data_IF_713677012425
#
_entry.id   IF_713677012425
#
_cell.length_a   1.000
_cell.length_b   1.000
_cell.length_c   1.000
_cell.angle_alpha   90.00
_cell.angle_beta   90.00
_cell.angle_gamma   90.00
#
_symmetry.space_group_name_H-M   'P 1'
#
loop_
_entity.id
_entity.type
_entity.pdbx_description
1 polymer ?
#
# COMPACT_ATOMS: atom_id res chain seq x y z
N UNK A 1 -12.40 -9.71 -2.50
CA UNK A 1 -11.27 -8.61 -2.82
C UNK A 1 -11.27 -7.61 -3.65
N UNK A 2 -11.03 -6.17 -3.35
CA UNK A 2 -11.30 -5.43 -4.17
C UNK A 2 -10.11 -5.27 -5.91
N UNK A 3 -11.44 -5.50 -6.77
CA UNK A 3 -10.72 -5.39 -7.95
C UNK A 3 -9.04 -4.72 -8.13
N UNK A 4 -8.23 -4.57 -9.14
CA UNK A 4 -7.05 -4.31 -9.17
C UNK A 4 -7.46 -3.10 -10.64
N UNK A 5 -6.83 -1.85 -9.68
CA UNK A 5 -7.77 -0.71 -10.25
C UNK A 5 -6.66 -0.47 -11.70
N UNK A 6 -6.79 0.01 -12.77
CA UNK A 6 -5.70 0.68 -13.91
C UNK A 6 -6.31 2.12 -14.22
N UNK A 7 -5.41 3.41 -14.56
CA UNK A 7 -5.31 4.37 -14.81
C UNK A 7 -4.60 4.82 -15.93
N UNK A 8 -4.45 5.84 -16.18
CA UNK A 8 -3.32 6.23 -17.78
C UNK A 8 -2.16 5.94 -17.58
N UNK A 9 -1.25 6.00 -16.89
CA UNK A 9 0.38 5.47 -16.36
C UNK A 9 0.00 4.78 -15.40
N UNK A 10 -0.81 4.20 -14.87
CA UNK A 10 -0.62 3.61 -13.59
C UNK A 10 -1.75 1.61 -13.80
N UNK A 11 -1.03 1.02 -13.25
CA UNK A 11 -2.02 -0.83 -13.36
C UNK A 11 -1.74 -1.18 -12.03
N UNK A 12 -3.15 -1.64 -10.75
CA UNK A 12 -2.66 -2.09 -9.78
C UNK A 12 -2.42 -3.75 -10.25
N UNK A 13 -1.30 -3.93 -9.74
CA UNK A 13 -0.77 -5.86 -9.45
C UNK A 13 -1.23 -6.39 -7.96
N UNK A 14 -1.10 -5.40 -7.26
CA UNK A 14 -2.10 -6.15 -6.11
C UNK A 14 -1.96 -5.13 -4.66
N UNK A 15 -2.90 -5.26 -3.93
CA UNK A 15 -3.16 -4.40 -2.85
C UNK A 15 -3.52 -5.03 -1.35
N UNK A 16 -2.90 -4.67 -0.11
CA UNK A 16 -2.98 -6.03 0.79
C UNK A 16 -2.74 -4.96 2.18
N UNK A 17 -2.84 -5.78 3.11
CA UNK A 17 -2.57 -5.12 4.51
C UNK A 17 -1.20 -6.55 4.47
N UNK A 18 -0.08 -6.21 5.18
CA UNK A 18 0.68 -7.30 5.92
C UNK A 18 0.82 -7.19 7.51
N UNK A 19 0.89 -7.99 7.87
CA UNK A 19 0.96 -7.90 9.06
C UNK A 19 2.73 -8.63 9.58
N UNK A 20 3.46 -7.58 10.92
CA UNK A 20 4.91 -8.15 11.16
C UNK A 20 4.26 -9.95 12.10
N UNK A 21 4.38 -11.08 11.76
CA UNK A 21 3.68 -12.21 12.59
C UNK A 21 5.02 -12.43 13.49
N UNK A 22 6.10 -11.78 13.16
CA UNK A 22 7.65 -11.66 14.77
C UNK A 22 7.80 -10.92 15.64
N UNK A 23 6.73 -10.56 15.37
CA UNK A 23 6.46 -9.18 17.15
C UNK A 23 5.55 -9.15 17.91
N UNK A 24 5.99 -9.18 19.35
CA UNK A 24 4.93 -9.21 20.05
C UNK A 24 3.61 -8.50 19.87
N UNK A 25 2.28 -9.02 20.87
CA UNK A 25 1.37 -8.36 20.42
C UNK A 25 1.29 -6.55 21.36
N UNK A 26 0.42 -6.07 20.42
CA UNK A 26 -0.21 -5.95 19.23
C UNK A 26 0.75 -6.05 17.67
N UNK A 27 -0.04 -6.51 17.10
CA UNK A 27 0.94 -6.93 15.45
C UNK A 27 1.04 -5.08 15.12
N UNK A 28 2.34 -4.90 13.93
CA UNK A 28 2.47 -4.01 13.66
C UNK A 28 1.90 -4.38 12.14
N UNK A 29 1.21 -3.30 11.67
CA UNK A 29 0.72 -3.36 10.14
C UNK A 29 1.18 -2.59 9.38
N UNK A 30 0.96 -2.76 8.13
CA UNK A 30 2.02 -2.48 6.78
C UNK A 30 1.09 -2.76 5.33
N UNK A 31 0.57 -0.70 4.78
CA UNK A 31 -0.17 -1.28 4.02
C UNK A 31 0.96 -1.75 2.69
N UNK A 32 0.49 -2.69 1.65
CA UNK A 32 1.17 -2.93 0.80
C UNK A 32 0.18 -2.47 -0.88
N UNK A 33 1.12 -1.54 -1.65
CA UNK A 33 0.49 -1.63 -3.17
C UNK A 33 1.59 -1.62 -4.33
N UNK A 34 1.00 -3.03 -4.91
CA UNK A 34 2.11 -3.45 -5.87
C UNK A 34 1.56 -2.33 -7.23
N UNK A 35 2.15 -1.37 -7.83
CA UNK A 35 2.07 -0.82 -9.23
C UNK A 35 3.15 -1.49 -10.41
N UNK A 36 2.38 -1.24 -11.51
CA UNK A 36 2.61 -1.38 -12.83
C UNK A 36 2.59 -0.46 -13.15
N UNK A 37 3.79 0.79 -13.63
CA UNK A 37 3.90 2.08 -14.27
C UNK A 37 4.22 1.55 -16.25
N UNK A 38 3.84 2.87 -17.32
CA UNK A 38 3.66 2.77 -18.01
C UNK A 38 4.97 2.88 -18.58
N UNK A 39 5.65 2.10 -19.65
CA UNK A 39 6.85 2.02 -20.75
C UNK A 39 7.17 3.83 -20.49
N UNK A 40 5.96 4.29 -21.05
CA UNK A 40 6.48 6.10 -21.66
C UNK A 40 6.48 7.22 -20.20
N UNK A 41 6.25 6.63 -19.17
CA UNK A 41 6.53 7.24 -17.65
C UNK A 41 8.15 7.63 -18.28
N UNK A 42 8.46 8.84 -17.79
CA UNK A 42 10.22 9.35 -17.83
C UNK A 42 10.73 8.63 -16.81
N UNK A 43 12.03 8.51 -17.22
CA UNK A 43 13.14 8.38 -16.11
C UNK A 43 12.85 9.73 -15.09
N UNK A 44 13.45 9.69 -13.88
CA UNK A 44 13.55 10.31 -12.97
C UNK A 44 12.16 11.14 -12.24
N UNK A 45 10.59 10.66 -12.68
CA UNK A 45 9.62 10.82 -11.92
C UNK A 45 9.69 10.37 -10.99
N UNK A 46 8.15 10.63 -10.44
CA UNK A 46 7.56 10.80 -8.81
C UNK A 46 6.86 10.05 -8.29
N UNK A 47 7.15 8.99 -7.76
CA UNK A 47 5.49 8.97 -6.98
C UNK A 47 5.40 9.10 -5.61
N UNK A 48 4.43 9.67 -5.28
CA UNK A 48 3.81 9.56 -3.61
C UNK A 48 2.17 8.91 -3.83
N UNK A 49 2.42 8.30 -2.60
CA UNK A 49 1.26 7.39 -2.28
C UNK A 49 0.87 8.07 -0.65
N UNK A 50 -0.54 7.94 -1.06
CA UNK A 50 -1.17 8.70 0.32
C UNK A 50 -2.07 7.70 0.68
N UNK A 51 -1.84 6.84 1.49
CA UNK A 51 -3.04 5.67 2.13
C UNK A 51 -3.68 6.34 3.37
N UNK A 52 -4.80 6.14 3.33
CA UNK A 52 -5.30 6.35 4.40
C UNK A 52 -5.43 5.46 5.65
N UNK A 53 -4.79 6.29 6.62
CA UNK A 53 -4.16 6.65 7.67
C UNK A 53 -5.40 6.16 8.99
N UNK A 54 -5.66 4.52 9.25
CA UNK A 54 -6.80 4.44 10.55
C UNK A 54 -6.96 4.96 11.83
N UNK A 55 -6.15 5.65 12.28
CA UNK A 55 -5.68 6.33 13.59
C UNK A 55 -6.40 7.76 13.38
N UNK A 56 -5.90 8.42 12.13
CA UNK A 56 -5.88 10.08 12.38
C UNK A 56 -6.33 9.97 10.36
N UNK A 57 -7.90 10.35 9.92
CA UNK A 57 -7.82 10.72 8.54
C UNK A 57 -7.07 11.67 8.23
N UNK A 58 -7.40 13.12 9.19
CA UNK A 58 -6.57 13.97 8.35
C UNK A 58 -4.53 13.66 8.11
N UNK A 59 -4.02 12.76 8.71
CA UNK A 59 -3.01 12.49 8.29
C UNK A 59 -2.51 11.05 8.21
N UNK A 60 -2.72 11.60 6.19
CA UNK A 60 -2.65 9.82 5.69
C UNK A 60 -0.91 9.67 5.78
N UNK A 61 -1.00 8.37 5.55
CA UNK A 61 0.33 7.43 5.64
C UNK A 61 0.84 7.68 4.41
N UNK A 62 2.43 7.99 4.15
CA UNK A 62 2.75 8.65 3.23
C UNK A 62 3.50 7.39 2.92
N UNK A 63 3.81 7.46 1.40
CA UNK A 63 5.01 6.20 0.89
C UNK A 63 5.62 7.03 -0.27
N UNK A 64 6.91 6.83 -1.06
CA UNK A 64 7.05 7.16 -2.42
C UNK A 64 8.44 6.93 -2.82
N UNK A 65 8.45 6.91 -4.29
CA UNK A 65 9.55 6.26 -4.68
C UNK A 65 9.87 7.27 -6.10
N UNK A 66 11.07 7.25 -6.34
CA UNK A 66 11.84 7.70 -7.57
C UNK A 66 11.93 6.67 -8.82
N UNK A 67 11.45 6.95 -10.20
CA UNK A 67 11.30 5.69 -10.97
C UNK A 67 12.50 5.99 -12.03
N UNK A 68 13.86 5.67 -10.96
CA UNK A 68 15.16 5.50 -11.59
C UNK A 68 15.24 4.52 -12.82
N UNK A 69 16.07 4.79 -13.99
CA UNK A 69 16.11 3.91 -14.91
C UNK A 69 17.81 3.11 -14.15
N UNK A 70 17.57 1.42 -14.40
CA UNK A 70 19.07 1.16 -13.70
C UNK A 70 19.69 -0.08 -14.57
N UNK A 71 20.46 -0.65 -14.43
CA UNK A 71 21.08 -1.61 -15.40
C UNK A 71 21.63 -1.20 -16.26
N UNK A 72 22.27 -1.81 -17.03
CA UNK A 72 22.89 -2.15 -18.60
C UNK A 72 22.40 -2.93 -19.52
N UNK A 73 21.70 -2.72 -20.36
CA UNK A 73 21.23 -1.32 -20.98
C UNK A 73 20.31 -0.86 -19.93
N UNK A 74 20.10 0.55 -19.69
CA UNK A 74 19.25 1.55 -18.97
C UNK A 74 17.85 0.66 -18.88
N UNK A 75 17.48 0.10 -18.08
CA UNK A 75 16.29 -0.41 -17.82
C UNK A 75 15.45 0.07 -16.76
N UNK A 76 14.32 1.15 -17.15
CA UNK A 76 13.70 1.31 -16.55
C UNK A 76 12.61 0.17 -15.51
N UNK A 77 12.41 0.59 -14.27
CA UNK A 77 11.70 -0.86 -13.47
C UNK A 77 10.28 -0.10 -13.66
N UNK A 78 9.46 -0.91 -14.04
CA UNK A 78 7.83 -0.96 -14.65
C UNK A 78 7.57 -1.60 -13.17
N UNK A 79 7.71 -2.42 -12.85
CA UNK A 79 6.94 -2.92 -11.70
C UNK A 79 7.74 -2.35 -10.22
N UNK A 80 6.87 -1.84 -9.61
CA UNK A 80 7.34 -1.11 -8.04
C UNK A 80 6.00 -1.61 -6.79
N UNK A 81 6.63 -1.37 -5.29
CA UNK A 81 6.03 -1.26 -4.29
C UNK A 81 6.26 -0.24 -3.58
N UNK A 82 5.05 0.10 -3.26
CA UNK A 82 4.69 1.21 -1.87
C UNK A 82 4.14 0.71 -1.14
N UNK A 83 4.79 1.44 0.29
CA UNK A 83 4.55 0.59 1.46
C UNK A 83 4.69 1.72 2.35
N UNK A 84 3.38 1.57 3.05
CA UNK A 84 3.19 2.61 4.44
C UNK A 84 4.31 2.51 5.62
N UNK A 85 4.61 3.54 5.95
CA UNK A 85 4.40 3.58 7.60
C UNK A 85 4.00 2.39 8.21
N UNK A 86 4.67 1.67 8.99
CA UNK A 86 4.40 0.56 10.31
C UNK A 86 2.95 0.86 11.01
N UNK A 87 1.93 0.84 11.46
CA UNK A 87 1.01 0.95 12.00
C UNK A 87 0.26 -0.01 12.95
N UNK A 88 -0.11 0.56 14.21
CA UNK A 88 -0.87 -0.65 15.24
C UNK A 88 -2.30 -1.19 15.31
N UNK A 89 -2.83 -0.58 14.12
CA UNK A 89 -4.73 -0.24 14.40
C UNK A 89 -4.96 -0.55 13.02
N UNK A 90 -5.81 -1.23 12.79
CA UNK A 90 -6.86 -1.73 11.64
C UNK A 90 -8.09 -1.68 11.41
N UNK A 91 -8.56 -1.56 11.00
CA UNK A 91 -10.35 -1.94 11.13
C UNK A 91 -10.52 -3.11 9.82
N UNK A 92 -11.32 -4.10 10.46
CA UNK A 92 -12.19 -4.65 8.97
C UNK A 92 -13.19 -3.93 8.21
N UNK A 93 -12.21 -2.96 7.45
CA UNK A 93 -13.23 -2.37 6.12
C UNK A 93 -12.23 -2.24 4.86
N UNK A 94 -12.73 -1.37 3.91
CA UNK A 94 -12.06 -0.80 3.12
C UNK A 94 -11.62 0.50 3.28
N UNK A 95 -9.91 0.62 2.95
CA UNK A 95 -9.28 2.00 2.97
C UNK A 95 -9.05 2.43 1.29
N UNK A 96 -8.70 3.50 1.22
CA UNK A 96 -7.93 4.08 0.10
C UNK A 96 -6.98 4.48 -0.35
N UNK A 97 -5.78 4.16 -0.85
CA UNK A 97 -4.76 4.89 -1.65
C UNK A 97 -4.16 5.67 -2.79
N UNK A 98 -4.38 6.37 -2.47
CA UNK A 98 -4.31 7.87 -3.40
C UNK A 98 -2.80 7.95 -3.92
N UNK A 99 -2.68 7.40 -5.60
CA UNK A 99 -0.96 7.44 -5.99
C UNK A 99 -0.87 9.03 -6.87
N UNK A 100 -0.31 10.01 -6.56
CA UNK A 100 0.34 11.16 -7.64
C UNK A 100 1.66 10.53 -7.86
N UNK A 101 1.90 10.93 -9.69
CA UNK A 101 2.67 10.40 -10.00
C UNK A 101 3.14 12.22 -10.49
N UNK A 102 4.24 12.21 -10.73
CA UNK A 102 4.93 13.87 -10.86
C UNK A 102 6.13 13.52 -11.77
N UNK A 103 6.53 14.86 -12.97
CA UNK A 103 7.67 14.55 -13.64
C UNK A 103 8.49 14.55 -13.20
N UNK A 104 8.82 15.11 -11.95
CA UNK A 104 10.17 14.68 -11.10
C UNK A 104 9.57 15.40 -10.08
N UNK A 105 10.75 14.74 -8.35
CA UNK A 105 10.52 14.90 -6.76
C UNK A 105 10.48 16.96 -6.97
N UNK A 106 11.40 17.27 -7.83
CA UNK A 106 11.56 19.11 -7.55
C UNK A 106 10.29 19.62 -8.28
N UNK A 107 9.85 19.30 -9.46
CA UNK A 107 9.11 20.24 -10.45
C UNK A 107 8.10 20.24 -9.47
N UNK A 108 7.50 18.79 -8.91
CA UNK A 108 6.24 18.46 -8.65
C UNK A 108 5.15 18.83 -9.68
N UNK A 109 5.29 18.77 -11.09
CA UNK A 109 4.56 18.92 -11.90
C UNK A 109 3.65 17.23 -12.17
N UNK A 110 2.73 17.35 -11.85
CA UNK A 110 1.43 16.14 -11.87
C UNK A 110 1.24 15.60 -12.81
N UNK A 111 1.88 14.74 -13.40
CA UNK A 111 1.13 13.78 -14.75
C UNK A 111 -0.08 13.02 -14.88
N UNK A 112 -0.20 12.79 -13.76
CA UNK A 112 -1.46 11.65 -13.48
C UNK A 112 -1.74 10.96 -11.79
N UNK A 113 -3.16 10.92 -11.54
CA UNK A 113 -3.81 10.16 -10.36
C UNK A 113 -3.72 8.86 -10.63
N UNK A 114 -3.77 7.51 -9.49
CA UNK A 114 -3.92 6.28 -9.46
C UNK A 114 -4.67 5.64 -8.34
N UNK A 115 -6.05 5.66 -8.15
CA UNK A 115 -6.82 5.22 -7.01
C UNK A 115 -6.78 3.78 -6.84
N UNK A 116 -6.52 3.31 -5.51
CA UNK A 116 -6.82 1.80 -5.55
C UNK A 116 -7.50 1.62 -3.94
N UNK A 117 -8.51 0.67 -3.72
CA UNK A 117 -9.17 0.22 -3.08
C UNK A 117 -8.66 -1.30 -2.12
N UNK A 118 -7.99 -0.77 -0.87
CA UNK A 118 -7.68 -2.14 0.20
C UNK A 118 -8.55 -2.67 1.16
N UNK A 119 -8.84 -3.70 0.88
CA UNK A 119 -9.62 -4.36 1.93
C UNK A 119 -8.82 -4.79 2.84
N UNK A 120 -8.86 -4.51 4.06
CA UNK A 120 -8.69 -5.14 5.44
C UNK A 120 -9.59 -6.18 5.76
N UNK A 121 -9.31 -6.86 5.86
CA UNK A 121 -9.77 -8.26 6.71
C UNK A 121 -9.41 -8.56 8.77
N UNK A 122 -8.75 -7.93 8.56
CA UNK A 122 -8.68 -7.91 9.75
C UNK A 122 -8.50 -7.20 11.06
N UNK A 123 -9.12 -7.22 12.04
CA UNK A 123 -9.57 -5.70 13.19
C UNK A 123 -8.99 -6.01 13.96
N UNK A 124 -7.81 -5.25 14.60
CA UNK A 124 -6.94 -5.10 15.38
C UNK A 124 -7.69 -5.28 16.87
N UNK A 125 -8.93 -4.70 17.56
CA UNK A 125 -9.48 -4.61 18.62
C UNK A 125 -9.88 -6.69 18.51
N UNK A 126 -10.33 -7.51 17.47
CA UNK A 126 -10.31 -8.60 17.63
C UNK A 126 -9.43 -9.64 17.92
N UNK A 127 -8.41 -9.21 17.03
CA UNK A 127 -6.89 -9.42 17.59
C UNK A 127 -6.70 -9.53 18.74
N UNK A 128 -6.89 -8.28 19.67
CA UNK A 128 -6.28 -8.13 20.94
C UNK A 128 -6.92 -9.03 21.55
N UNK A 129 -8.89 -8.91 21.27
CA UNK A 129 -9.26 -9.84 22.01
C UNK A 129 -9.36 -11.50 21.76
N UNK A 130 -8.70 -11.91 20.94
CA UNK A 130 -8.61 -13.19 20.87
C UNK A 130 -7.09 -13.34 21.08
N UNK A 131 -6.05 -12.69 21.35
CA UNK A 131 -4.86 -12.63 22.32
C UNK A 131 -4.07 -14.07 21.39
N UNK A 132 -3.49 -14.81 22.07
CA UNK A 132 -2.82 -16.01 21.94
C UNK A 132 -3.55 -16.69 20.39
N UNK A 133 -4.73 -16.96 20.56
CA UNK A 133 -5.47 -17.84 19.85
C UNK A 133 -5.93 -16.87 18.10
N UNK A 134 -5.41 -15.36 18.47
CA UNK A 134 -6.07 -14.58 17.24
C UNK A 134 -5.03 -15.13 16.07
N UNK A 135 -3.43 -15.89 16.23
CA UNK A 135 -2.93 -16.17 15.04
C UNK A 135 -3.53 -17.85 13.99
N UNK A 136 -3.54 -18.89 15.13
CA UNK A 136 -4.86 -20.08 14.59
C UNK A 136 -6.13 -19.88 14.09
N UNK A 137 -6.71 -18.20 14.42
CA UNK A 137 -8.00 -18.07 13.72
C UNK A 137 -7.43 -17.33 12.12
N UNK A 138 -6.77 -16.19 12.54
CA UNK A 138 -5.85 -15.91 10.90
C UNK A 138 -5.78 -17.49 9.96
N UNK A 139 -4.49 -17.73 10.50
CA UNK A 139 -4.53 -19.30 9.92
C UNK A 139 -5.77 -20.32 9.44
N UNK A 140 -6.48 -20.67 10.15
CA UNK A 140 -7.63 -21.17 9.86
C UNK A 140 -8.51 -20.66 8.63
N UNK A 141 -8.86 -19.58 9.11
CA UNK A 141 -9.96 -18.78 8.38
C UNK A 141 -9.68 -17.68 6.86
N UNK A 142 -8.33 -17.20 7.22
CA UNK A 142 -7.84 -16.08 6.52
C UNK A 142 -8.35 -14.90 6.45
N UNK A 143 -9.08 -14.42 7.57
CA UNK A 143 -9.43 -13.47 8.55
C UNK A 143 -9.79 -13.13 10.07
N UNK A 144 -9.43 -12.12 10.10
CA UNK A 144 -10.70 -11.62 11.87
C UNK A 144 -10.85 -10.58 11.80
N UNK A 145 -12.36 -11.01 10.96
CA UNK A 145 -13.25 -9.84 10.86
C UNK A 145 -14.46 -10.74 11.62
N UNK A 146 -15.50 -9.94 11.96
CA UNK A 146 -16.62 -9.88 12.53
C UNK A 146 -17.70 -10.60 11.25
#
# INVERSE_FOLDING_TARGET
MPENATSEYMRTLAAGITCDERQPSPPLHRFVLNLRVRPDVPAGAYLEAEFENPLDAHKPLRASVELRASGFPEVKREDLSLLSPMFDTVRCRNYEVVVRLYRGQASRELLGTHRQTIQSRVDSALWQAYGENAMARLLEQGHLCP
#
